data_IF_325656175034
#
_entry.id   IF_325656175034
#
_cell.length_a   1.000
_cell.length_b   1.000
_cell.length_c   1.000
_cell.angle_alpha   90.00
_cell.angle_beta   90.00
_cell.angle_gamma   90.00
#
_symmetry.space_group_name_H-M   'P 1'
#
loop_
_entity.id
_entity.type
_entity.pdbx_description
1 polymer ?
#
# COMPACT_ATOMS: atom_id res chain seq x y z
N UNK A 1 -24.43 58.86 3.42
CA UNK A 1 -23.41 58.47 4.46
C UNK A 1 -23.73 57.32 5.25
N UNK A 2 -24.90 56.08 4.67
CA UNK A 2 -25.73 54.87 5.61
C UNK A 2 -25.24 54.09 5.13
N UNK A 3 -24.91 54.04 3.84
CA UNK A 3 -24.41 52.61 3.44
C UNK A 3 -23.61 51.60 3.88
N UNK A 4 -22.14 52.06 4.32
CA UNK A 4 -20.97 51.69 4.96
C UNK A 4 -21.37 51.01 6.06
N UNK A 5 -22.18 51.33 7.15
CA UNK A 5 -22.66 50.74 8.30
C UNK A 5 -23.40 49.45 8.16
N UNK A 6 -24.16 49.17 7.14
CA UNK A 6 -24.93 47.89 6.61
C UNK A 6 -23.77 46.39 5.82
N UNK A 7 -22.52 47.01 5.11
CA UNK A 7 -21.74 46.24 4.42
C UNK A 7 -21.03 45.76 6.01
N UNK A 8 -20.88 46.45 7.20
CA UNK A 8 -20.05 45.90 7.79
C UNK A 8 -20.44 44.92 9.20
N UNK A 9 -22.22 44.99 9.28
CA UNK A 9 -23.12 43.79 9.77
C UNK A 9 -23.12 42.85 8.69
N UNK A 10 -23.41 42.64 7.36
CA UNK A 10 -23.64 41.69 7.12
C UNK A 10 -22.29 41.02 6.57
N UNK A 11 -20.97 41.58 6.63
CA UNK A 11 -19.29 40.56 6.55
C UNK A 11 -19.48 40.20 8.37
N UNK A 12 -19.42 40.55 9.29
CA UNK A 12 -19.92 39.74 10.70
C UNK A 12 -20.73 39.03 10.68
N UNK A 13 -22.08 38.92 10.25
CA UNK A 13 -22.82 38.06 9.94
C UNK A 13 -22.47 36.79 8.99
N UNK A 14 -21.61 37.17 8.24
CA UNK A 14 -21.06 36.32 7.07
C UNK A 14 -19.87 34.88 7.65
N UNK A 15 -19.01 35.93 8.31
CA UNK A 15 -18.24 35.32 9.07
C UNK A 15 -18.95 35.05 10.27
N UNK A 16 -19.51 35.04 11.01
CA UNK A 16 -19.81 34.06 11.91
C UNK A 16 -20.85 32.62 11.48
N UNK A 17 -21.47 32.97 10.39
CA UNK A 17 -22.18 31.64 9.64
C UNK A 17 -20.74 30.86 9.01
N UNK A 18 -19.88 31.29 8.69
CA UNK A 18 -18.77 30.32 7.97
C UNK A 18 -17.98 30.24 9.20
N UNK A 19 -17.59 30.43 9.46
CA UNK A 19 -16.67 29.84 11.26
C UNK A 19 -17.69 29.01 12.13
N UNK A 20 -19.36 29.02 12.15
CA UNK A 20 -20.10 28.43 12.41
C UNK A 20 -20.36 27.00 11.69
N UNK A 21 -20.41 26.80 10.49
CA UNK A 21 -20.47 26.06 9.17
C UNK A 21 -19.41 25.18 9.46
N UNK A 22 -18.02 26.13 9.37
CA UNK A 22 -16.62 25.54 9.74
C UNK A 22 -16.57 24.39 10.91
N UNK A 23 -16.90 25.09 12.23
CA UNK A 23 -17.00 24.35 13.10
C UNK A 23 -18.10 23.56 13.12
N UNK A 24 -19.17 23.55 12.90
CA UNK A 24 -19.75 22.41 12.63
C UNK A 24 -19.96 21.12 12.09
N UNK A 25 -19.30 21.46 11.13
CA UNK A 25 -18.80 20.47 9.62
C UNK A 25 -17.45 20.11 9.78
N UNK A 26 -16.24 21.18 9.79
CA UNK A 26 -14.94 20.42 9.81
C UNK A 26 -15.07 19.50 11.39
N UNK A 27 -15.26 20.77 11.93
CA UNK A 27 -14.84 20.40 13.71
C UNK A 27 -15.46 19.81 14.27
N UNK A 28 -16.32 19.01 13.82
CA UNK A 28 -17.52 18.26 14.50
C UNK A 28 -17.69 19.18 15.91
N UNK A 29 -17.87 20.15 15.93
CA UNK A 29 -18.35 20.65 17.11
C UNK A 29 -19.70 20.09 18.01
N UNK A 30 -20.54 19.51 17.01
CA UNK A 30 -21.78 19.40 17.73
C UNK A 30 -22.02 17.78 17.79
N UNK A 31 -20.88 17.32 16.92
CA UNK A 31 -20.73 16.03 16.87
C UNK A 31 -21.09 15.08 18.48
N UNK A 32 -21.72 14.18 18.38
CA UNK A 32 -22.21 13.40 19.58
C UNK A 32 -20.84 12.98 20.00
N UNK A 33 -20.39 12.82 21.41
CA UNK A 33 -19.46 12.37 22.06
C UNK A 33 -19.77 10.50 21.83
N UNK A 34 -18.43 9.88 21.50
CA UNK A 34 -18.61 8.66 21.05
C UNK A 34 -19.17 7.87 22.68
N UNK A 35 -20.06 7.04 22.64
CA UNK A 35 -21.16 6.45 22.62
C UNK A 35 -19.96 5.94 24.06
N UNK A 36 -20.12 6.06 25.61
CA UNK A 36 -19.21 5.37 26.32
C UNK A 36 -19.31 3.45 26.10
N UNK A 37 -18.51 3.04 25.60
CA UNK A 37 -17.68 1.60 25.43
C UNK A 37 -18.21 1.60 23.86
N UNK A 38 -18.23 2.25 22.96
CA UNK A 38 -18.06 2.10 21.96
C UNK A 38 -16.33 2.52 21.37
N UNK A 39 -15.44 1.18 21.77
CA UNK A 39 -13.83 1.00 21.17
C UNK A 39 -14.11 1.68 19.53
N UNK A 40 -13.21 2.86 19.70
CA UNK A 40 -12.83 3.68 18.41
C UNK A 40 -12.46 2.49 17.54
N UNK A 41 -12.77 2.21 16.68
CA UNK A 41 -12.40 1.47 15.30
C UNK A 41 -11.48 2.43 14.56
N UNK A 42 -10.30 2.28 15.13
CA UNK A 42 -9.23 3.28 14.38
C UNK A 42 -8.98 2.45 12.53
N UNK A 43 -8.88 3.33 11.51
CA UNK A 43 -8.64 3.02 10.21
C UNK A 43 -7.25 2.29 9.87
N UNK A 44 -7.44 1.39 9.19
CA UNK A 44 -5.76 0.95 8.86
C UNK A 44 -5.97 1.61 6.86
N UNK A 45 -5.19 2.29 6.48
CA UNK A 45 -5.04 2.23 5.12
C UNK A 45 -4.64 1.57 4.44
N UNK A 46 -5.43 1.77 3.35
CA UNK A 46 -4.95 0.68 1.99
C UNK A 46 -4.62 1.39 0.70
N UNK A 47 -4.10 0.20 -0.43
CA UNK A 47 -4.82 0.59 -1.83
C UNK A 47 -5.19 -0.88 -2.39
N UNK A 48 -6.10 -0.67 -3.63
CA UNK A 48 -6.02 -1.42 -4.21
C UNK A 48 -5.49 -2.92 -5.03
N UNK A 49 -4.25 -3.04 -4.30
CA UNK A 49 -3.07 -3.84 -4.62
C UNK A 49 -3.11 -4.91 -3.77
N UNK A 50 -2.57 -6.07 -4.43
CA UNK A 50 -2.19 -7.32 -3.70
C UNK A 50 -1.37 -6.99 -2.61
N UNK A 51 0.11 -6.52 -2.48
CA UNK A 51 0.52 -6.21 -1.09
C UNK A 51 -0.41 -5.41 -0.01
N UNK A 52 -1.68 -5.37 0.04
CA UNK A 52 -2.65 -4.92 1.15
C UNK A 52 -4.10 -5.84 1.39
N UNK A 53 -3.77 -6.84 0.25
CA UNK A 53 -4.97 -8.19 0.76
C UNK A 53 -5.39 -8.63 1.78
N UNK A 54 -4.15 -8.76 2.69
CA UNK A 54 -4.23 -9.05 3.88
C UNK A 54 -5.65 -8.33 4.67
N UNK A 55 -4.98 -7.20 4.68
CA UNK A 55 -5.98 -5.80 5.36
C UNK A 55 -7.20 -6.36 5.37
N UNK A 56 -8.08 -6.14 3.96
CA UNK A 56 -9.65 -6.58 3.78
C UNK A 56 -9.27 -8.21 3.90
N UNK A 57 -8.88 -8.81 4.09
CA UNK A 57 -9.63 -10.33 4.07
C UNK A 57 -9.39 -10.32 5.77
N UNK A 58 -8.71 -9.78 6.65
CA UNK A 58 -8.72 -9.44 8.13
C UNK A 58 -9.78 -9.10 8.50
N UNK A 59 -10.53 -7.90 7.66
CA UNK A 59 -11.67 -7.35 8.27
C UNK A 59 -12.89 -8.02 7.59
N UNK A 60 -12.98 -8.71 6.54
CA UNK A 60 -13.80 -9.68 6.35
C UNK A 60 -14.06 -11.03 7.19
N UNK A 61 -12.51 -11.54 7.58
CA UNK A 61 -12.88 -12.47 8.60
C UNK A 61 -13.46 -12.37 9.57
N UNK A 62 -13.05 -11.18 10.81
CA UNK A 62 -13.32 -10.95 11.72
C UNK A 62 -14.93 -10.51 11.57
N UNK A 63 -15.97 -9.82 10.53
CA UNK A 63 -17.19 -9.99 10.16
C UNK A 63 -17.92 -10.75 10.52
N UNK A 64 -17.11 -11.78 9.76
CA UNK A 64 -17.67 -13.20 9.81
C UNK A 64 -17.90 -14.02 11.20
N UNK A 65 -16.82 -13.85 11.49
CA UNK A 65 -16.21 -15.02 12.80
C UNK A 65 -16.92 -14.08 14.10
N UNK A 66 -16.59 -12.85 14.39
CA UNK A 66 -17.07 -11.91 15.24
C UNK A 66 -18.39 -11.13 15.17
N UNK A 67 -19.23 -11.12 14.18
CA UNK A 67 -19.90 -10.18 13.89
C UNK A 67 -19.87 -8.56 13.63
N UNK A 68 -18.31 -8.32 14.16
CA UNK A 68 -17.76 -7.32 13.56
C UNK A 68 -16.38 -7.39 13.38
N UNK A 69 -15.93 -6.26 12.45
CA UNK A 69 -14.32 -5.99 13.12
C UNK A 69 -13.53 -4.81 14.27
N UNK A 70 -12.72 -5.21 14.64
CA UNK A 70 -12.63 -3.88 15.49
C UNK A 70 -11.31 -3.20 14.67
N UNK A 71 -11.60 -2.77 13.52
CA UNK A 71 -10.60 -1.69 12.78
C UNK A 71 -11.75 -1.57 11.64
N UNK A 72 -11.07 -0.64 10.78
CA UNK A 72 -12.02 0.30 9.97
C UNK A 72 -11.04 0.04 8.54
N UNK A 73 -10.75 -0.81 7.46
CA UNK A 73 -10.11 -0.58 6.15
C UNK A 73 -10.47 0.73 5.55
N UNK A 74 -9.48 1.10 5.12
CA UNK A 74 -9.46 2.90 4.56
C UNK A 74 -8.93 2.67 3.30
N UNK A 75 -9.74 2.64 2.27
CA UNK A 75 -9.11 2.53 0.55
C UNK A 75 -8.76 3.91 -0.27
N UNK A 76 -7.51 4.12 -0.86
CA UNK A 76 -7.13 5.04 -1.44
C UNK A 76 -7.21 4.72 -2.93
N UNK A 77 -6.62 5.64 -3.43
CA UNK A 77 -6.20 5.44 -4.92
C UNK A 77 -5.18 5.93 -5.12
N UNK A 78 -4.21 6.64 -4.41
CA UNK A 78 -3.02 6.64 -4.63
C UNK A 78 -1.93 6.71 -3.31
N UNK A 79 -0.75 6.43 -3.50
CA UNK A 79 0.11 6.72 -2.08
C UNK A 79 0.27 7.83 -1.53
N UNK A 80 0.71 8.97 -2.52
CA UNK A 80 0.25 10.14 -1.82
C UNK A 80 -0.76 11.06 -1.29
N UNK A 81 -1.64 10.86 -1.30
CA UNK A 81 -3.37 10.65 -0.89
C UNK A 81 -3.07 10.03 0.30
N UNK A 82 -3.10 8.61 0.08
CA UNK A 82 -2.89 7.84 1.48
C UNK A 82 -1.77 8.55 2.79
N UNK A 83 -0.33 8.49 2.32
CA UNK A 83 0.53 9.26 2.96
C UNK A 83 -0.17 10.56 3.87
N UNK A 84 -0.67 11.73 2.64
CA UNK A 84 -1.26 13.11 3.67
C UNK A 84 -2.04 12.21 5.05
N UNK A 85 -3.19 11.54 4.36
CA UNK A 85 -3.80 11.07 5.22
C UNK A 85 -3.44 10.93 6.66
N UNK A 86 -2.25 9.73 6.81
CA UNK A 86 -1.70 9.02 7.61
C UNK A 86 -1.04 9.73 8.78
N UNK A 87 -0.06 11.06 7.84
CA UNK A 87 0.32 12.07 8.35
C UNK A 87 -0.38 12.87 8.69
N UNK A 88 -1.58 13.19 8.46
CA UNK A 88 -2.12 14.40 9.07
C UNK A 88 -3.73 14.27 9.85
N UNK A 89 -3.70 13.27 9.71
CA UNK A 89 -4.55 12.64 10.63
C UNK A 89 -4.42 10.83 11.43
N UNK A 90 -3.27 11.24 12.19
CA UNK A 90 -2.75 9.78 12.77
C UNK A 90 -4.13 9.46 14.15
N UNK A 91 -4.73 9.81 14.23
CA UNK A 91 -5.84 9.53 15.20
C UNK A 91 -6.95 8.58 14.52
N UNK A 92 -7.08 9.26 13.24
CA UNK A 92 -8.30 8.27 12.63
C UNK A 92 -7.91 7.30 11.65
N UNK A 93 -6.64 7.43 11.52
CA UNK A 93 -5.48 6.06 10.81
C UNK A 93 -4.31 6.09 11.15
N UNK A 94 -4.02 5.72 12.45
CA UNK A 94 -2.52 5.26 13.04
C UNK A 94 -1.85 4.23 12.33
N UNK A 95 -2.85 3.19 11.43
CA UNK A 95 -2.08 2.48 10.93
C UNK A 95 -1.93 1.91 8.89
N UNK A 96 -1.52 1.77 8.53
CA UNK A 96 -1.33 2.59 7.08
C UNK A 96 -0.03 0.85 6.37
N UNK A 97 -0.71 0.24 5.20
CA UNK A 97 0.52 0.05 4.35
C UNK A 97 0.99 0.96 3.25
N UNK A 98 2.01 0.92 3.41
CA UNK A 98 3.08 1.72 2.52
C UNK A 98 4.43 1.15 1.94
N UNK A 99 4.77 1.51 0.84
CA UNK A 99 5.97 1.60 0.26
C UNK A 99 7.43 1.30 1.50
N UNK A 100 7.80 0.48 1.06
CA UNK A 100 8.92 0.31 2.23
C UNK A 100 9.85 1.55 2.08
N UNK A 101 10.65 1.86 0.98
CA UNK A 101 11.34 2.92 0.96
C UNK A 101 10.95 4.25 1.44
N UNK A 102 9.40 4.48 1.17
CA UNK A 102 8.91 5.46 2.00
C UNK A 102 8.78 5.70 3.40
N UNK A 103 8.50 4.34 3.96
CA UNK A 103 8.12 3.87 5.10
C UNK A 103 9.77 4.54 6.18
N UNK A 104 10.72 4.69 5.21
CA UNK A 104 12.07 4.64 5.71
C UNK A 104 12.48 6.12 5.78
N UNK A 105 11.97 6.76 4.16
CA UNK A 105 12.45 8.25 4.32
C UNK A 105 11.40 8.77 5.01
N UNK A 106 10.63 8.88 5.59
CA UNK A 106 9.76 9.01 6.32
C UNK A 106 10.24 9.58 7.88
N UNK A 107 11.09 8.25 7.96
CA UNK A 107 11.97 8.30 9.56
C UNK A 107 12.86 8.75 9.41
N UNK A 108 13.57 9.09 8.01
CA UNK A 108 14.78 9.89 8.09
C UNK A 108 14.47 11.15 8.29
N UNK A 109 13.19 11.37 7.61
CA UNK A 109 12.56 12.82 7.61
C UNK A 109 11.93 13.42 9.38
N UNK A 110 11.99 11.95 10.42
CA UNK A 110 11.94 13.00 11.76
C UNK A 110 10.48 12.14 12.20
N UNK A 111 9.78 11.58 10.69
CA UNK A 111 8.31 11.00 11.20
C UNK A 111 8.24 10.17 12.20
N UNK A 112 7.33 10.55 13.34
CA UNK A 112 7.16 9.01 14.61
C UNK A 112 6.64 8.07 13.67
N UNK A 113 7.37 7.02 13.45
CA UNK A 113 6.46 5.69 12.62
C UNK A 113 7.06 4.42 12.58
N UNK A 114 7.20 3.43 13.10
CA UNK A 114 8.03 2.07 12.39
C UNK A 114 7.03 1.50 11.73
N UNK A 115 7.57 0.59 11.16
CA UNK A 115 6.98 -0.85 10.19
C UNK A 115 7.11 -2.13 11.41
N UNK A 116 5.93 -2.55 11.32
CA UNK A 116 5.66 -3.53 12.27
C UNK A 116 5.18 -4.99 11.54
N UNK A 117 5.49 -4.69 10.31
CA UNK A 117 4.94 -5.69 9.82
C UNK A 117 5.12 -5.97 8.16
N UNK A 118 4.98 -6.88 7.13
CA UNK A 118 4.86 -6.96 5.62
C UNK A 118 3.16 -6.95 4.88
N UNK A 119 3.48 -6.21 4.03
CA UNK A 119 1.91 -6.96 2.89
C UNK A 119 1.78 -8.19 2.32
N UNK A 120 2.88 -8.42 1.37
CA UNK A 120 3.68 -9.57 0.93
C UNK A 120 4.29 -9.14 0.66
N UNK A 121 5.04 -10.57 -0.29
CA UNK A 121 6.93 -10.61 -0.86
C UNK A 121 6.35 -10.86 -2.30
N UNK A 122 6.85 -10.27 -3.11
CA UNK A 122 6.82 -10.87 -4.81
C UNK A 122 6.15 -9.67 -5.48
N UNK A 123 5.11 -10.29 -6.05
CA UNK A 123 4.03 -9.59 -6.65
C UNK A 123 4.35 -8.22 -7.57
N UNK A 124 5.12 -8.28 -8.45
CA UNK A 124 5.69 -6.67 -9.08
C UNK A 124 6.29 -7.51 -10.30
N UNK A 125 6.05 -6.68 -11.35
CA UNK A 125 6.53 -6.81 -12.33
C UNK A 125 7.10 -5.48 -13.55
N UNK A 126 8.23 -5.33 -14.44
CA UNK A 126 7.99 -4.53 -15.61
C UNK A 126 7.50 -5.01 -16.88
N UNK A 127 6.24 -4.54 -17.40
CA UNK A 127 5.46 -4.23 -18.04
C UNK A 127 5.69 -3.41 -19.51
N UNK A 128 5.81 -4.12 -20.43
CA UNK A 128 6.01 -3.31 -21.56
C UNK A 128 4.32 -3.71 -22.88
N UNK A 129 4.31 -2.77 -23.72
CA UNK A 129 3.64 -3.14 -24.61
C UNK A 129 3.88 -4.34 -25.29
N UNK A 130 3.24 -5.23 -25.97
CA UNK A 130 3.11 -6.75 -26.29
C UNK A 130 3.98 -6.68 -27.84
N UNK A 131 3.33 -5.63 -28.68
CA UNK A 131 4.32 -5.17 -30.25
C UNK A 131 5.55 -3.98 -29.74
N UNK A 132 5.86 -4.15 -28.48
CA UNK A 132 7.39 -3.58 -27.88
C UNK A 132 8.53 -4.36 -28.94
N UNK A 133 9.53 -3.54 -29.04
CA UNK A 133 10.47 -3.77 -29.46
C UNK A 133 11.57 -4.04 -28.24
N UNK A 134 11.19 -4.02 -26.84
CA UNK A 134 11.79 -4.01 -25.81
C UNK A 134 11.58 -5.48 -25.44
N UNK A 135 12.99 -6.06 -25.42
CA UNK A 135 13.52 -7.43 -25.06
C UNK A 135 14.23 -7.63 -23.79
N UNK A 136 14.67 -6.69 -23.75
CA UNK A 136 15.72 -6.97 -22.28
C UNK A 136 15.86 -5.47 -21.92
N UNK A 137 17.00 -5.41 -20.81
CA UNK A 137 16.62 -3.97 -20.08
C UNK A 137 17.37 -2.94 -20.51
N UNK A 138 18.86 -3.23 -21.44
CA UNK A 138 19.11 -2.30 -22.32
C UNK A 138 18.33 -1.53 -23.52
N UNK A 139 17.03 -2.05 -23.90
CA UNK A 139 16.14 -1.44 -24.65
C UNK A 139 15.35 -0.41 -24.35
N UNK A 140 15.20 -0.43 -22.90
CA UNK A 140 15.11 0.57 -21.93
C UNK A 140 15.61 1.86 -22.38
N UNK A 141 16.88 2.15 -22.52
CA UNK A 141 17.46 3.39 -23.13
C UNK A 141 16.67 4.34 -23.82
N UNK A 142 16.70 5.63 -23.81
CA UNK A 142 15.70 6.63 -23.77
C UNK A 142 14.48 6.56 -23.54
N UNK A 143 13.71 5.47 -23.07
CA UNK A 143 12.52 5.21 -23.05
C UNK A 143 11.56 5.84 -21.59
N UNK A 144 10.29 5.82 -21.56
CA UNK A 144 9.65 6.28 -20.71
C UNK A 144 9.18 5.36 -19.78
N UNK A 145 9.49 5.25 -18.63
CA UNK A 145 9.02 4.12 -17.18
C UNK A 145 8.39 4.78 -16.36
N UNK A 146 7.34 4.40 -16.13
CA UNK A 146 5.94 4.88 -15.00
C UNK A 146 5.86 4.24 -13.60
N UNK A 147 6.57 4.63 -12.70
CA UNK A 147 6.66 3.88 -11.61
C UNK A 147 5.51 4.55 -10.62
N UNK A 148 5.09 4.21 -9.49
CA UNK A 148 4.52 4.84 -8.43
C UNK A 148 4.85 5.71 -7.42
N UNK A 149 5.76 6.21 -7.87
CA UNK A 149 6.43 7.44 -7.15
C UNK A 149 7.64 7.47 -7.28
N UNK A 150 8.26 8.24 -6.28
CA UNK A 150 9.79 8.78 -6.03
C UNK A 150 10.36 7.44 -5.11
N UNK A 151 9.80 7.33 -3.87
CA UNK A 151 9.90 6.44 -2.84
C UNK A 151 9.44 5.00 -3.01
N UNK A 152 9.22 4.50 -4.55
CA UNK A 152 8.97 2.83 -4.74
C UNK A 152 9.76 2.48 -4.73
N UNK A 153 9.50 1.10 -4.39
CA UNK A 153 10.40 -0.30 -4.61
C UNK A 153 10.84 -0.39 -5.93
N UNK A 154 9.59 -0.24 -6.69
CA UNK A 154 9.91 -0.36 -7.96
C UNK A 154 11.31 0.36 -8.79
N UNK A 155 10.85 1.50 -8.06
CA UNK A 155 12.48 2.28 -8.55
C UNK A 155 13.93 2.09 -8.41
N UNK A 156 13.36 1.24 -7.00
CA UNK A 156 14.86 0.71 -6.60
C UNK A 156 15.17 -0.85 -7.82
N UNK A 157 14.29 -1.37 -7.75
CA UNK A 157 13.94 -2.40 -8.74
C UNK A 157 14.90 -2.04 -10.36
N UNK A 158 14.00 -0.88 -11.05
CA UNK A 158 14.86 -0.21 -11.75
C UNK A 158 16.37 -0.04 -12.27
N UNK A 159 16.68 0.70 -10.85
CA UNK A 159 17.74 1.01 -10.49
C UNK A 159 18.95 -0.23 -10.45
N UNK A 160 18.39 -1.28 -9.94
CA UNK A 160 19.41 -2.57 -9.32
C UNK A 160 19.33 -3.53 -11.05
N UNK A 161 18.34 -3.47 -11.65
CA UNK A 161 18.48 -4.04 -12.95
C UNK A 161 19.02 -3.64 -13.86
N UNK A 162 19.01 -1.96 -14.13
CA UNK A 162 19.58 -1.04 -15.04
C UNK A 162 21.54 -0.93 -14.60
N UNK A 163 21.49 -1.29 -13.73
CA UNK A 163 22.91 -0.91 -13.07
C UNK A 163 23.88 -2.56 -13.58
N UNK A 164 22.99 -3.29 -13.41
CA UNK A 164 23.43 -4.75 -13.91
C UNK A 164 23.61 -4.95 -15.27
N UNK A 165 22.74 -3.97 -16.17
CA UNK A 165 23.06 -4.01 -17.30
C UNK A 165 23.90 -2.70 -17.99
N UNK A 166 24.22 -2.25 -16.88
CA UNK A 166 25.47 -1.31 -17.10
C UNK A 166 25.11 0.33 -17.68
N UNK A 167 24.02 0.76 -17.34
CA UNK A 167 23.22 1.66 -16.98
C UNK A 167 22.67 2.38 -16.13
N UNK A 168 22.47 3.56 -16.13
CA UNK A 168 21.49 4.53 -14.84
C UNK A 168 20.60 4.85 -14.94
N UNK A 169 19.64 5.94 -13.61
CA UNK A 169 18.29 6.21 -13.79
C UNK A 169 18.26 7.42 -15.18
N UNK A 170 19.53 8.02 -15.11
CA UNK A 170 19.42 9.01 -16.17
C UNK A 170 19.04 8.45 -17.28
N UNK A 171 19.51 7.39 -18.07
CA UNK A 171 19.68 6.41 -19.09
C UNK A 171 18.20 6.16 -20.10
N UNK A 172 17.14 6.59 -19.14
CA UNK A 172 15.47 6.33 -19.01
C UNK A 172 14.91 7.51 -18.64
N UNK A 173 14.14 7.81 -18.49
CA UNK A 173 12.53 8.50 -18.51
C UNK A 173 11.46 8.23 -17.57
N UNK A 174 11.85 8.39 -16.25
CA UNK A 174 11.04 8.17 -15.39
C UNK A 174 9.76 8.97 -15.31
N UNK A 175 8.46 8.85 -15.43
CA UNK A 175 6.89 9.19 -14.81
C UNK A 175 6.61 8.74 -13.77
N UNK A 176 6.26 9.40 -12.92
CA UNK A 176 5.30 8.94 -11.63
C UNK A 176 3.90 8.88 -12.11
N UNK A 177 3.31 8.04 -11.60
CA UNK A 177 1.86 7.67 -12.06
C UNK A 177 0.91 6.86 -11.01
N UNK A 178 0.25 7.11 -10.14
CA UNK A 178 -0.86 5.88 -9.71
C UNK A 178 -1.19 4.47 -10.56
N UNK A 179 -1.33 3.76 -9.36
CA UNK A 179 -0.66 2.32 -9.83
C UNK A 179 -2.07 1.88 -11.36
N UNK A 180 -3.38 2.51 -10.63
CA UNK A 180 -4.56 2.68 -11.34
C UNK A 180 -4.68 2.38 -13.00
N UNK A 181 -3.90 3.68 -13.18
CA UNK A 181 -3.77 4.59 -14.21
C UNK A 181 -2.95 4.51 -15.21
N UNK A 182 -1.65 3.50 -14.94
CA UNK A 182 -0.78 2.53 -15.63
C UNK A 182 -1.30 1.59 -17.00
N UNK A 183 -1.93 0.77 -16.20
CA UNK A 183 -2.84 -0.02 -17.66
C UNK A 183 -2.73 0.78 -18.78
N UNK A 184 -3.98 1.90 -18.42
CA UNK A 184 -4.53 2.90 -19.70
C UNK A 184 -3.33 3.42 -20.23
N UNK A 185 -2.42 3.80 -19.66
CA UNK A 185 -0.94 4.84 -20.11
C UNK A 185 0.02 3.20 -20.83
N UNK A 186 0.00 2.47 -21.12
CA UNK A 186 0.61 1.21 -21.74
C UNK A 186 -0.12 0.86 -23.00
N UNK A 187 -1.43 1.28 -22.65
CA UNK A 187 -2.15 0.47 -23.82
C UNK A 187 -2.20 1.87 -24.69
N UNK A 188 -2.27 3.11 -24.63
CA UNK A 188 -2.04 4.17 -25.14
C UNK A 188 -0.53 4.45 -25.93
N UNK A 189 0.34 3.81 -25.53
CA UNK A 189 1.43 4.07 -25.39
C UNK A 189 1.90 5.46 -24.81
N UNK A 190 1.20 6.11 -24.17
CA UNK A 190 1.99 7.39 -23.38
C UNK A 190 3.30 7.26 -22.36
N UNK A 191 3.41 5.53 -22.12
CA UNK A 191 4.55 5.05 -21.70
C UNK A 191 5.17 4.08 -22.52
N UNK A 192 6.54 4.12 -22.66
CA UNK A 192 7.29 2.66 -23.37
C UNK A 192 7.06 1.69 -22.16
N UNK A 193 7.07 1.30 -20.76
CA UNK A 193 7.08 0.31 -20.22
C UNK A 193 6.42 1.38 -18.71
N UNK A 194 5.97 -0.10 -18.05
CA UNK A 194 5.02 0.35 -16.51
C UNK A 194 6.07 -0.63 -15.48
N UNK A 195 5.95 -0.43 -14.28
CA UNK A 195 6.60 -1.17 -13.02
C UNK A 195 5.72 -0.69 -11.98
N UNK A 196 4.96 -1.55 -11.16
CA UNK A 196 3.66 -1.54 -10.27
C UNK A 196 3.88 -3.11 -9.49
N UNK A 197 3.14 -3.03 -8.48
CA UNK A 197 2.58 -4.18 -7.86
C UNK A 197 1.38 -4.62 -8.48
N UNK A 198 1.07 -5.99 -8.14
CA UNK A 198 -0.68 -6.36 -8.75
C UNK A 198 -2.06 -5.75 -8.00
N UNK A 199 -2.85 -6.02 -8.42
CA UNK A 199 -2.69 -6.67 -10.32
C UNK A 199 -2.65 -5.66 -11.27
N UNK A 200 -2.36 -4.22 -11.33
CA UNK A 200 -2.82 -3.60 -12.27
C UNK A 200 -1.50 -4.18 -13.75
N UNK A 201 -0.28 -4.93 -13.26
CA UNK A 201 0.45 -5.47 -14.33
C UNK A 201 0.19 -6.41 -14.59
N UNK A 202 -1.13 -7.40 -13.97
CA UNK A 202 -1.35 -8.54 -14.60
C UNK A 202 -2.75 -8.43 -15.09
N UNK A 203 -3.23 -7.12 -15.13
CA UNK A 203 -4.27 -6.33 -15.95
C UNK A 203 -4.15 -6.31 -17.35
N UNK A 204 -2.49 -5.67 -17.77
CA UNK A 204 -2.35 -5.12 -19.10
C UNK A 204 -2.01 -7.06 -19.43
N UNK A 205 -1.58 -7.97 -18.81
CA UNK A 205 -1.45 -9.40 -19.72
C UNK A 205 -2.37 -9.91 -19.55
N UNK A 206 -3.85 -9.92 -18.76
CA UNK A 206 -4.79 -10.68 -18.59
C UNK A 206 -5.74 -9.77 -20.29
N UNK A 207 -5.38 -8.41 -20.02
CA UNK A 207 -6.42 -8.14 -21.57
C UNK A 207 -5.18 -7.84 -22.89
N UNK A 208 -4.05 -8.95 -22.52
CA UNK A 208 -4.11 -9.31 -23.99
C UNK A 208 -3.30 -8.49 -25.06
N UNK A 209 -2.66 -6.56 -24.23
CA UNK A 209 -1.53 -5.74 -24.76
C UNK A 209 -0.57 -6.15 -24.26
N UNK A 210 -0.57 -6.14 -23.08
CA UNK A 210 0.92 -6.35 -22.24
C UNK A 210 1.97 -7.47 -22.46
N UNK A 211 2.78 -7.42 -22.70
CA UNK A 211 4.25 -8.75 -22.02
C UNK A 211 5.21 -7.87 -20.70
N UNK A 212 5.50 -9.54 -19.83
CA UNK A 212 6.19 -9.15 -18.89
C UNK A 212 7.42 -8.85 -19.40
N UNK A 213 8.13 -8.04 -19.36
CA UNK A 213 9.75 -7.87 -19.40
C UNK A 213 10.16 -8.98 -18.69
N UNK A 214 10.54 -8.68 -16.96
CA UNK A 214 10.32 -9.54 -15.98
C UNK A 214 9.60 -9.66 -14.76
N UNK A 215 9.71 -10.65 -14.10
CA UNK A 215 8.61 -10.67 -12.71
C UNK A 215 9.85 -10.27 -12.16
N UNK A 216 9.36 -9.48 -10.95
CA UNK A 216 10.26 -8.80 -9.81
C UNK A 216 10.95 -9.93 -9.29
N UNK A 217 10.15 -11.57 -8.45
CA UNK A 217 10.49 -12.62 -7.67
C UNK A 217 11.52 -13.25 -8.78
N UNK A 218 12.10 -13.17 -9.77
CA UNK A 218 12.67 -13.93 -10.87
C UNK A 218 14.05 -13.28 -10.91
N UNK A 219 14.24 -11.94 -10.44
CA UNK A 219 15.32 -11.24 -10.63
C UNK A 219 15.71 -10.44 -9.26
N UNK A 220 15.24 -10.79 -8.15
CA UNK A 220 14.62 -10.55 -6.96
C UNK A 220 14.02 -11.35 -6.42
N UNK A 221 14.22 -12.38 -5.79
CA UNK A 221 12.99 -13.20 -5.33
C UNK A 221 13.23 -13.08 -3.55
N UNK A 222 11.72 -13.19 -2.88
CA UNK A 222 11.40 -12.63 -1.60
C UNK A 222 11.41 -10.79 -1.57
N UNK A 223 11.43 -10.03 -2.65
CA UNK A 223 11.24 -8.85 -2.49
C UNK A 223 9.83 -8.38 -1.45
N UNK A 224 10.04 -7.46 -1.03
CA UNK A 224 8.96 -6.79 0.22
C UNK A 224 8.39 -5.80 -0.92
N UNK A 225 7.11 -5.57 -1.02
CA UNK A 225 6.46 -4.84 -1.47
C UNK A 225 6.12 -3.51 -0.95
N UNK A 226 4.76 -3.91 -0.17
CA UNK A 226 4.75 -2.89 1.39
C UNK A 226 5.29 -3.36 2.60
N UNK A 227 4.51 -2.57 3.39
CA UNK A 227 5.05 -2.52 5.02
C UNK A 227 3.68 -1.92 5.79
N UNK A 228 3.36 -2.56 6.50
CA UNK A 228 2.57 -2.22 7.81
C UNK A 228 2.96 -1.40 8.36
N UNK A 229 3.31 0.40 8.46
CA UNK A 229 3.75 1.29 8.79
C UNK A 229 2.66 1.54 10.26
N UNK A 230 3.00 2.03 11.28
CA UNK A 230 1.85 2.25 12.39
C UNK A 230 3.23 3.69 12.60
N UNK A 231 1.67 4.34 13.69
CA UNK A 231 2.40 5.81 14.63
C UNK A 231 2.45 5.33 15.69
N UNK A 232 3.89 5.46 16.18
CA UNK A 232 4.65 5.52 17.66
C UNK A 232 3.64 5.96 19.22
N UNK A 233 3.02 6.94 18.86
CA UNK A 233 1.97 7.16 19.78
C UNK A 233 0.66 6.17 19.89
N UNK A 234 0.65 5.45 18.50
CA UNK A 234 -0.41 4.25 18.46
C UNK A 234 0.23 3.06 19.62
N UNK A 235 1.47 2.40 18.75
CA UNK A 235 2.20 1.87 19.71
C UNK A 235 2.27 2.04 20.99
N UNK A 236 2.42 3.05 21.36
CA UNK A 236 2.51 3.02 23.20
C UNK A 236 1.09 2.65 23.77
N UNK A 237 0.00 3.69 22.91
CA UNK A 237 -0.85 3.66 23.74
C UNK A 237 -1.74 2.94 23.29
N UNK A 238 -1.94 1.97 22.13
CA UNK A 238 -2.90 1.03 22.07
C UNK A 238 -1.86 -0.53 21.20
N UNK A 239 -0.81 -0.88 22.34
CA UNK A 239 0.02 -1.52 21.49
C UNK A 239 -0.52 -3.56 21.51
N UNK A 240 -1.76 -3.83 22.33
CA UNK A 240 -2.49 -4.74 22.30
C UNK A 240 -3.45 -4.91 20.74
N UNK A 241 -3.97 -3.69 20.32
CA UNK A 241 -4.92 -3.48 19.32
C UNK A 241 -4.15 -3.80 18.07
N UNK A 242 -2.41 -3.20 18.10
CA UNK A 242 -1.58 -2.93 17.10
C UNK A 242 -1.16 -4.59 16.78
N UNK A 243 -0.81 -5.46 18.43
CA UNK A 243 -0.69 -6.52 18.06
C UNK A 243 -1.81 -7.30 17.51
N UNK A 244 -2.96 -7.21 17.80
CA UNK A 244 -4.27 -8.01 17.13
C UNK A 244 -4.75 -7.86 15.58
N UNK A 245 -3.80 -6.32 15.00
CA UNK A 245 -3.65 -6.18 13.73
C UNK A 245 -2.84 -7.23 13.29
N UNK A 246 -1.62 -7.14 13.42
CA UNK A 246 -0.75 -7.85 13.22
C UNK A 246 -1.08 -9.94 13.06
N UNK A 247 -1.00 -10.04 13.68
CA UNK A 247 -2.22 -11.52 14.21
C UNK A 247 -3.08 -11.49 13.50
N UNK A 248 -3.85 -10.73 13.17
CA UNK A 248 -4.76 -10.95 11.87
C UNK A 248 -4.39 -10.94 10.46
N UNK A 249 -3.33 -10.25 10.41
CA UNK A 249 -3.06 -10.28 9.41
C UNK A 249 -1.69 -11.21 9.07
N UNK A 250 -1.37 -11.88 9.59
CA UNK A 250 -0.96 -12.74 9.79
C UNK A 250 -1.20 -14.00 9.68
N UNK A 251 -2.53 -14.32 10.01
CA UNK A 251 -3.41 -14.96 9.93
C UNK A 251 -4.26 -15.46 8.66
N UNK A 252 -4.35 -14.19 8.36
CA UNK A 252 -5.10 -14.05 6.52
C UNK A 252 -4.11 -13.94 5.59
N UNK A 253 -2.93 -13.87 5.78
CA UNK A 253 -1.54 -14.61 4.60
C UNK A 253 -1.69 -16.06 5.05
N UNK A 254 -1.31 -16.62 6.30
CA UNK A 254 -1.58 -18.15 5.86
C UNK A 254 -3.12 -18.61 5.46
N UNK A 255 -3.82 -18.10 5.75
CA UNK A 255 -5.10 -18.80 5.33
C UNK A 255 -4.68 -18.39 3.91
N UNK A 256 -5.07 -17.62 2.85
CA UNK A 256 -4.54 -16.71 1.61
C UNK A 256 -3.79 -18.20 1.07
N UNK A 257 -2.52 -18.30 1.60
CA UNK A 257 -1.60 -19.15 1.32
C UNK A 257 -1.71 -20.63 1.43
N UNK A 258 -2.80 -20.53 1.92
CA UNK A 258 -2.95 -22.54 2.47
C UNK A 258 -3.28 -23.49 1.31
N UNK A 259 -4.36 -22.69 0.54
CA UNK A 259 -4.56 -23.45 -0.99
C UNK A 259 -5.26 -22.39 -2.13
N UNK A 260 -5.18 -22.82 -3.16
CA UNK A 260 -5.85 -22.14 -4.05
C UNK A 260 -7.08 -21.72 -4.29
N UNK A 261 -7.82 -22.60 -3.49
CA UNK A 261 -9.46 -22.32 -3.15
C UNK A 261 -8.99 -20.66 -1.98
N UNK A 262 -8.92 -20.93 -1.20
CA UNK A 262 -8.45 -19.67 -0.54
C UNK A 262 -8.05 -18.28 -1.18
N UNK A 263 -7.22 -18.36 -2.26
CA UNK A 263 -6.73 -17.10 -2.91
C UNK A 263 -8.10 -16.93 -4.03
N UNK A 264 -8.90 -18.19 -4.15
CA UNK A 264 -9.80 -17.60 -5.14
C UNK A 264 -10.98 -16.78 -4.93
N UNK A 265 -11.06 -17.75 -3.23
CA UNK A 265 -12.45 -16.70 -2.28
C UNK A 265 -11.92 -15.34 -1.78
N UNK A 266 -10.90 -15.61 -1.46
CA UNK A 266 -9.75 -13.56 -1.31
C UNK A 266 -9.94 -13.11 -2.56
N UNK A 267 -9.99 -13.56 -3.53
CA UNK A 267 -10.21 -12.82 -4.99
C UNK A 267 -11.40 -12.49 -4.69
N UNK A 268 -12.46 -13.27 -5.08
CA UNK A 268 -14.04 -12.42 -5.41
C UNK A 268 -14.41 -11.67 -4.13
N UNK A 269 -14.41 -12.22 -2.79
CA UNK A 269 -15.14 -11.28 -2.04
C UNK A 269 -14.38 -9.89 -1.67
N UNK A 270 -12.93 -9.81 -1.95
CA UNK A 270 -12.35 -9.13 -1.78
C UNK A 270 -12.30 -7.41 -3.27
N UNK A 271 -12.63 -8.06 -4.47
CA UNK A 271 -12.41 -7.78 -5.53
C UNK A 271 -13.83 -6.76 -5.65
N UNK A 272 -14.83 -7.08 -5.08
CA UNK A 272 -16.15 -6.74 -4.65
C UNK A 272 -16.55 -5.96 -3.70
N UNK A 273 -16.19 -6.11 -2.70
CA UNK A 273 -16.34 -5.54 -1.32
C UNK A 273 -15.38 -4.74 -0.99
N UNK A 274 -13.89 -4.44 -1.55
CA UNK A 274 -13.04 -3.20 -1.07
C UNK A 274 -12.40 -2.92 -1.74
N UNK A 275 -12.06 -3.53 -3.29
CA UNK A 275 -11.14 -2.89 -4.10
C UNK A 275 -12.25 -2.25 -5.16
N UNK A 276 -13.23 -2.58 -5.74
CA UNK A 276 -14.28 -2.17 -6.51
C UNK A 276 -13.34 -2.49 -8.22
N UNK A 277 -13.05 -3.63 -8.50
CA UNK A 277 -12.26 -4.47 -9.26
C UNK A 277 -13.34 -5.83 -9.74
N UNK A 278 -13.33 -5.96 -11.10
CA UNK A 278 -12.81 -7.16 -11.78
C UNK A 278 -12.45 -9.02 -11.06
N UNK A 279 -13.56 -9.54 -10.20
CA UNK A 279 -12.80 -10.72 -9.57
C UNK A 279 -12.07 -11.36 -10.13
N UNK A 280 -12.09 -11.68 -11.80
CA UNK A 280 -11.30 -11.99 -12.78
C UNK A 280 -9.77 -11.77 -12.59
N UNK A 281 -9.61 -10.65 -12.58
CA UNK A 281 -8.41 -9.54 -12.74
C UNK A 281 -7.68 -10.31 -11.54
N UNK A 282 -8.24 -10.41 -9.59
CA UNK A 282 -7.66 -10.66 -9.49
C UNK A 282 -7.45 -12.41 -9.15
N UNK A 283 -8.64 -12.79 -9.21
CA UNK A 283 -7.88 -14.28 -9.97
C UNK A 283 -6.76 -14.91 -10.22
N UNK A 284 -7.04 -14.03 -12.02
CA UNK A 284 -5.58 -14.29 -12.43
C UNK A 284 -4.34 -13.88 -11.70
N UNK A 285 -4.08 -13.05 -10.93
CA UNK A 285 -3.18 -12.64 -10.51
C UNK A 285 -2.80 -13.61 -9.32
N UNK A 286 -3.66 -13.91 -8.61
CA UNK A 286 -3.25 -14.70 -6.93
C UNK A 286 -3.19 -16.13 -8.19
N UNK A 287 -3.02 -16.70 -9.15
CA UNK A 287 -3.21 -18.00 -9.60
C UNK A 287 -2.27 -18.12 -10.88
N UNK A 288 -1.64 -16.99 -11.51
CA UNK A 288 -1.10 -17.61 -12.72
C UNK A 288 0.15 -16.13 -12.76
N UNK A 289 1.39 -16.77 -12.74
CA UNK A 289 1.85 -18.43 -12.22
C UNK A 289 1.35 -18.02 -10.55
N UNK A 290 1.33 -19.61 -9.86
CA UNK A 290 0.66 -19.56 -8.39
C UNK A 290 1.54 -18.77 -7.27
N UNK A 291 3.30 -18.51 -8.03
CA UNK A 291 3.92 -18.01 -6.86
C UNK A 291 4.52 -16.45 -7.38
N UNK A 292 3.00 -15.99 -8.22
CA UNK A 292 3.64 -14.60 -8.35
C UNK A 292 3.34 -13.68 -7.39
N UNK A 293 2.34 -13.72 -6.07
CA UNK A 293 2.74 -13.13 -4.68
C UNK A 293 2.83 -14.45 -3.53
N UNK A 294 3.44 -14.11 -2.84
CA UNK A 294 3.51 -14.68 -1.72
C UNK A 294 2.97 -14.33 -0.04
N UNK A 295 2.30 -15.05 0.59
CA UNK A 295 1.88 -13.88 2.12
C UNK A 295 2.53 -14.88 3.29
N UNK A 296 3.57 -15.86 3.22
CA UNK A 296 4.75 -16.62 3.66
C UNK A 296 5.94 -15.42 4.06
N UNK A 297 6.35 -15.75 5.01
CA UNK A 297 7.69 -15.08 5.70
C UNK A 297 7.27 -13.57 5.90
N UNK A 298 5.72 -13.11 6.29
CA UNK A 298 5.88 -11.79 6.57
C UNK A 298 6.73 -10.73 7.69
N UNK A 299 7.58 -11.50 8.31
CA UNK A 299 7.84 -10.85 9.34
C UNK A 299 9.52 -9.81 8.90
N UNK A 300 9.55 -8.54 9.02
CA UNK A 300 10.32 -7.90 8.81
C UNK A 300 11.90 -8.40 9.05
N UNK A 301 12.70 -8.55 8.53
CA UNK A 301 14.29 -9.29 8.41
C UNK A 301 15.10 -7.96 8.10
N UNK A 302 16.12 -8.21 9.02
CA UNK A 302 16.82 -7.11 8.77
C UNK A 302 17.38 -7.40 7.15
N UNK A 303 18.05 -7.89 7.15
CA UNK A 303 19.17 -8.00 5.51
C UNK A 303 17.92 -7.99 4.58
N UNK A 304 16.76 -7.81 4.98
CA UNK A 304 15.84 -7.10 3.37
C UNK A 304 15.58 -6.16 3.57
N UNK A 305 16.09 -5.29 4.56
CA UNK A 305 15.69 -3.61 4.64
C UNK A 305 17.16 -2.95 4.23
N UNK A 306 18.11 -3.75 5.15
CA UNK A 306 19.85 -3.32 4.57
C UNK A 306 19.51 -3.41 3.17
N UNK A 307 19.59 -4.42 2.66
CA UNK A 307 19.52 -4.31 0.89
C UNK A 307 18.68 -2.86 -0.21
N UNK A 308 17.35 -2.43 0.73
CA UNK A 308 16.78 -1.65 0.20
C UNK A 308 17.43 -0.63 0.78
N UNK A 309 18.15 -0.54 2.22
CA UNK A 309 18.67 0.66 2.23
C UNK A 309 19.58 1.39 1.25
N UNK A 310 20.44 -0.15 1.26
CA UNK A 310 21.96 0.17 0.59
C UNK A 310 21.50 0.57 -1.02
N UNK A 311 20.76 0.05 -1.56
CA UNK A 311 20.31 0.78 -2.88
C UNK A 311 19.24 2.09 -3.10
N UNK A 312 18.75 2.50 -1.86
CA UNK A 312 18.18 3.41 -1.93
C UNK A 312 18.96 4.70 -1.50
N UNK A 313 20.32 4.75 -1.14
CA UNK A 313 21.08 5.27 -1.17
C UNK A 313 21.84 5.35 -2.16
N UNK A 314 22.15 4.49 -2.88
CA UNK A 314 23.22 4.30 -3.66
C UNK A 314 21.99 5.19 -5.19
N UNK A 315 21.00 5.08 -5.41
CA UNK A 315 19.86 5.34 -6.28
C UNK A 315 19.55 6.68 -5.56
N UNK A 316 19.78 7.32 -4.47
CA UNK A 316 19.70 9.34 -4.10
C UNK A 316 18.09 9.03 -3.57
N UNK A 317 17.70 8.16 -3.29
CA UNK A 317 16.13 8.08 -2.87
C UNK A 317 16.41 8.09 -0.90
N UNK A 318 16.81 7.36 -0.73
CA UNK A 318 17.16 7.81 1.42
C UNK A 318 18.90 8.17 1.04
N UNK A 319 18.72 8.63 2.59
CA UNK A 319 19.81 9.37 2.75
C UNK A 319 20.88 8.46 3.68
N UNK A 320 20.13 7.67 4.28
CA UNK A 320 21.05 6.47 5.27
C UNK A 320 21.19 7.11 6.33
N UNK A 321 20.11 8.00 6.78
CA UNK A 321 20.73 8.84 8.54
C UNK A 321 19.41 8.14 9.66
N UNK A 322 18.71 6.82 8.91
CA UNK A 322 18.00 5.88 9.81
C UNK A 322 18.37 4.49 9.53
N UNK A 323 18.55 3.87 10.42
CA UNK A 323 18.65 2.54 10.27
C UNK A 323 17.48 1.48 10.53
N UNK A 324 17.65 0.37 11.12
CA UNK A 324 16.61 -0.95 10.63
C UNK A 324 15.87 -0.42 12.37
N UNK A 325 16.77 -0.46 13.20
CA UNK A 325 16.28 -0.14 14.94
C UNK A 325 15.25 1.36 14.67
N UNK A 326 15.38 2.14 14.00
CA UNK A 326 15.29 3.24 13.94
C UNK A 326 13.53 3.30 13.06
N UNK A 327 13.23 2.61 11.86
CA UNK A 327 11.94 2.20 11.35
C UNK A 327 11.56 0.97 11.50
N UNK A 328 11.87 -0.39 11.89
CA UNK A 328 11.41 -1.53 12.25
C UNK A 328 11.25 -1.79 14.03
N UNK A 329 10.28 -2.30 14.40
CA UNK A 329 9.82 -2.77 15.85
C UNK A 329 9.27 -3.94 15.80
N UNK A 330 10.62 -5.11 15.44
CA UNK A 330 10.28 -6.28 15.15
C UNK A 330 9.81 -7.19 16.59
N UNK A 331 9.70 -6.47 17.14
CA UNK A 331 8.73 -6.93 18.58
C UNK A 331 7.50 -7.18 18.85
N UNK A 332 6.48 -6.85 17.53
CA UNK A 332 5.35 -7.49 16.95
C UNK A 332 5.31 -8.87 16.30
N UNK A 333 6.56 -9.38 16.45
CA UNK A 333 6.32 -10.83 15.49
C UNK A 333 5.07 -11.69 16.22
N UNK A 334 4.35 -12.14 15.20
CA UNK A 334 3.27 -13.09 15.31
C UNK A 334 3.58 -14.22 16.48
N UNK A 335 2.84 -14.15 16.94
CA UNK A 335 2.84 -15.52 18.23
C UNK A 335 2.16 -16.42 17.52
N UNK A 336 3.44 -17.82 16.97
CA UNK A 336 2.53 -18.66 16.07
C UNK A 336 1.66 -19.30 16.13
N UNK A 337 1.46 -19.67 17.82
CA UNK A 337 0.28 -20.76 18.32
C UNK A 337 -0.99 -19.81 18.18
N UNK A 338 -1.10 -18.27 18.14
CA UNK A 338 -2.22 -17.63 18.25
C UNK A 338 -2.54 -17.53 17.14
N UNK A 339 -1.38 -17.26 15.68
CA UNK A 339 -1.95 -16.93 14.03
C UNK A 339 -2.03 -18.45 13.58
N UNK A 340 -3.09 -19.27 14.21
CA UNK A 340 -4.28 -20.25 13.08
C UNK A 340 -4.10 -19.73 12.07
N UNK A 341 -4.57 -20.34 10.82
CA UNK A 341 -5.36 -19.76 9.66
C UNK A 341 -6.75 -20.15 10.31
N UNK A 342 -7.77 -19.13 10.39
CA UNK A 342 -8.96 -19.23 10.54
C UNK A 342 -10.10 -20.43 9.96
N UNK A 343 -10.60 -20.96 10.65
CA UNK A 343 -11.66 -22.28 10.28
C UNK A 343 -12.72 -21.40 9.46
N UNK A 344 -12.76 -20.72 8.19
CA UNK A 344 -13.75 -20.35 7.75
C UNK A 344 -13.74 -20.74 6.28
N UNK A 345 -15.01 -20.81 6.14
CA UNK A 345 -15.78 -21.33 4.80
C UNK A 345 -16.74 -20.05 4.46
N UNK A 346 -15.95 -19.48 3.01
CA UNK A 346 -17.29 -18.34 2.42
C UNK A 346 -18.36 -19.18 1.88
N UNK A 347 -19.64 -18.83 2.41
CA UNK A 347 -20.73 -18.79 1.89
C UNK A 347 -20.91 -18.49 0.57
N UNK A 348 -20.72 -19.43 -0.38
CA UNK A 348 -20.98 -19.34 -1.75
C UNK A 348 -23.41 -18.82 -2.05
#
# INVERSE_FOLDING_TARGET
MKFGRYIWLWLGAWLVLITGLHGGLNLRWFAPAPAQGARLKYGVGFLPVTCHLTCPVTDFINKNLEGQSFFQPMRFSAFPELKEMFLGRPQEMPATFILAPMAMALREQGVKIKIVYLGHRDGSALMVHKESKIFQTTDLRGKTVAVPGRYANQRLILFRELKKAGMTLADIKIVEMPPPDMPAALLSRSVDAITSGEPFMGQTELDGYGRVLFQVKDVWPGFISCVLAVQEDAIRDHREEIQRLVNGIAASGKWIDQSMEHRMDAAEFVAKGYYNQNPRLLRFVLSKPPDRVTYSRLQPLRADFEEIEKLGIEAGILQGTAHFEDYVDDSFAPDPALVKPPAFEVKK
#
